data_IF_262739929021
#
_entry.id   IF_262739929021
#
_cell.length_a   1.000
_cell.length_b   1.000
_cell.length_c   1.000
_cell.angle_alpha   90.00
_cell.angle_beta   90.00
_cell.angle_gamma   90.00
#
_symmetry.space_group_name_H-M   'P 1'
#
loop_
_entity.id
_entity.type
_entity.pdbx_description
1 polymer ?
#
# COMPACT_ATOMS: atom_id res chain seq x y z
N UNK A 1 -38.75 25.12 12.24
CA UNK A 1 -37.89 25.02 11.68
C UNK A 1 -38.45 24.00 10.67
N UNK A 2 -38.67 23.50 9.24
CA UNK A 2 -38.19 22.09 8.72
C UNK A 2 -37.13 22.34 8.71
N UNK A 3 -36.81 20.55 8.69
CA UNK A 3 -35.33 19.68 8.88
C UNK A 3 -35.05 19.79 7.52
N UNK A 4 -33.04 20.10 7.50
CA UNK A 4 -33.24 20.47 5.65
C UNK A 4 -33.30 19.11 5.34
N UNK A 5 -33.91 18.87 3.56
CA UNK A 5 -34.29 17.84 2.97
C UNK A 5 -33.04 17.82 2.28
N UNK A 6 -32.03 16.22 2.74
CA UNK A 6 -30.83 16.15 2.31
C UNK A 6 -31.60 15.29 0.78
N UNK A 7 -30.77 15.95 0.01
CA UNK A 7 -31.07 15.56 -1.35
C UNK A 7 -30.36 14.52 -2.01
N UNK A 8 -31.13 13.44 -1.31
CA UNK A 8 -30.59 12.42 -1.78
C UNK A 8 -30.43 12.07 -3.47
N UNK A 9 -28.90 11.93 -3.91
CA UNK A 9 -29.04 12.13 -5.47
C UNK A 9 -28.78 10.78 -6.01
N UNK A 10 -30.16 10.74 -6.40
CA UNK A 10 -29.85 9.61 -7.46
C UNK A 10 -28.95 8.71 -7.86
N UNK A 11 -28.35 8.11 -7.65
CA UNK A 11 -27.39 7.33 -8.61
C UNK A 11 -27.48 7.71 -10.12
N UNK A 12 -26.63 7.95 -11.05
CA UNK A 12 -26.81 8.66 -12.36
C UNK A 12 -26.47 6.87 -13.13
N UNK A 13 -27.78 6.70 -13.75
CA UNK A 13 -27.85 5.69 -14.72
C UNK A 13 -26.43 5.32 -15.55
N UNK A 14 -25.30 4.57 -15.74
CA UNK A 14 -24.30 4.59 -16.08
C UNK A 14 -24.68 3.72 -17.67
N UNK A 15 -25.17 4.66 -18.33
CA UNK A 15 -25.33 3.59 -19.93
C UNK A 15 -23.69 2.80 -20.28
N UNK A 16 -23.35 1.36 -20.41
CA UNK A 16 -22.31 1.40 -20.97
C UNK A 16 -22.17 1.18 -22.14
N UNK A 17 -21.29 1.90 -23.00
CA UNK A 17 -21.03 2.28 -24.26
C UNK A 17 -19.92 0.83 -24.34
N UNK A 18 -20.44 0.05 -24.69
CA UNK A 18 -19.89 -1.43 -25.13
C UNK A 18 -18.52 -1.25 -26.15
N UNK A 19 -17.71 -0.72 -25.58
CA UNK A 19 -16.20 -1.11 -26.58
C UNK A 19 -15.80 -2.68 -26.70
N UNK A 20 -15.66 -3.31 -27.78
CA UNK A 20 -15.42 -4.51 -27.99
C UNK A 20 -13.93 -4.78 -27.50
N UNK A 21 -13.82 -5.38 -26.47
CA UNK A 21 -12.44 -5.90 -26.18
C UNK A 21 -11.35 -5.71 -26.68
N UNK A 22 -10.10 -5.22 -26.70
CA UNK A 22 -8.94 -5.55 -27.86
C UNK A 22 -8.72 -6.50 -27.55
N UNK A 23 -8.46 -7.80 -28.16
CA UNK A 23 -7.85 -8.80 -28.35
C UNK A 23 -6.51 -8.87 -28.05
N UNK A 24 -5.67 -9.01 -26.38
CA UNK A 24 -3.88 -9.11 -26.87
C UNK A 24 -3.64 -10.03 -27.38
N UNK A 25 -2.55 -9.55 -28.71
CA UNK A 25 -2.08 -10.52 -29.42
C UNK A 25 -1.15 -11.31 -28.74
N UNK A 26 -0.78 -11.13 -27.52
CA UNK A 26 0.43 -11.60 -26.63
C UNK A 26 -0.38 -13.22 -25.86
N UNK A 27 0.22 -14.25 -26.08
CA UNK A 27 0.06 -15.30 -25.83
C UNK A 27 -0.03 -15.46 -24.05
N UNK A 28 -0.65 -15.92 -23.38
CA UNK A 28 -0.86 -15.65 -21.75
C UNK A 28 0.34 -15.91 -20.76
N UNK A 29 0.93 -17.16 -21.67
CA UNK A 29 2.28 -18.00 -20.81
C UNK A 29 2.99 -16.96 -20.93
N UNK A 30 3.56 -16.32 -22.17
CA UNK A 30 4.71 -15.11 -21.95
C UNK A 30 4.61 -13.94 -21.33
N UNK A 31 3.30 -13.42 -21.04
CA UNK A 31 2.89 -12.55 -20.07
C UNK A 31 4.00 -12.16 -19.21
N UNK A 32 4.15 -13.19 -18.19
CA UNK A 32 4.67 -13.33 -17.22
C UNK A 32 6.38 -13.18 -16.95
N UNK A 33 6.90 -13.81 -18.15
CA UNK A 33 8.40 -13.78 -18.36
C UNK A 33 8.68 -12.28 -19.14
N UNK A 34 7.89 -11.62 -19.98
CA UNK A 34 8.10 -10.73 -20.35
C UNK A 34 8.49 -9.54 -19.15
N UNK A 35 7.39 -9.49 -18.54
CA UNK A 35 6.80 -8.65 -17.50
C UNK A 35 8.23 -8.48 -16.37
N UNK A 36 8.50 -9.83 -15.92
CA UNK A 36 9.64 -9.95 -15.22
C UNK A 36 10.87 -9.35 -15.86
N UNK A 37 11.12 -9.57 -17.13
CA UNK A 37 12.58 -9.27 -17.96
C UNK A 37 12.44 -7.55 -18.35
N UNK A 38 11.10 -7.32 -18.63
CA UNK A 38 11.03 -5.95 -18.23
C UNK A 38 11.31 -4.91 -17.34
N UNK A 39 10.81 -5.63 -15.99
CA UNK A 39 10.75 -5.15 -14.90
C UNK A 39 12.18 -4.77 -14.05
N UNK A 40 13.12 -6.06 -14.66
CA UNK A 40 14.14 -6.15 -14.79
C UNK A 40 14.94 -4.45 -15.55
N UNK A 41 15.08 -5.02 -16.42
CA UNK A 41 15.67 -3.61 -17.26
C UNK A 41 15.56 -2.68 -17.01
N UNK A 42 14.13 -2.41 -17.23
CA UNK A 42 13.88 -1.12 -16.21
C UNK A 42 14.79 0.00 -15.38
N UNK A 43 14.45 -1.56 -14.56
CA UNK A 43 15.01 -0.72 -13.00
C UNK A 43 16.90 -0.94 -13.29
N UNK A 44 17.37 -1.78 -13.95
CA UNK A 44 18.86 -1.32 -14.13
C UNK A 44 19.19 -0.27 -15.18
N UNK A 45 18.30 -0.34 -16.05
CA UNK A 45 18.08 1.37 -16.91
C UNK A 45 18.52 2.18 -16.46
N UNK A 46 17.25 2.74 -15.34
CA UNK A 46 16.76 3.87 -14.39
C UNK A 46 18.11 3.93 -13.48
N UNK A 47 18.89 2.92 -13.11
CA UNK A 47 19.67 2.67 -11.95
C UNK A 47 20.97 3.63 -12.46
N UNK A 48 21.58 3.23 -13.61
CA UNK A 48 22.34 3.49 -14.68
C UNK A 48 22.27 4.83 -15.14
N UNK A 49 21.17 5.11 -15.40
CA UNK A 49 21.05 6.72 -16.03
C UNK A 49 20.90 7.47 -14.65
N UNK A 50 20.73 6.89 -13.53
CA UNK A 50 20.85 7.70 -12.33
C UNK A 50 22.09 7.78 -11.71
N UNK A 51 22.71 7.06 -11.59
CA UNK A 51 24.30 6.67 -11.58
C UNK A 51 25.21 7.63 -12.51
N UNK A 52 25.02 8.28 -12.98
CA UNK A 52 25.29 9.71 -13.72
C UNK A 52 25.53 11.31 -13.01
N UNK A 53 24.25 11.02 -11.76
CA UNK A 53 24.15 12.13 -11.20
C UNK A 53 23.69 12.45 -9.69
N UNK A 54 23.96 11.20 -8.95
CA UNK A 54 23.68 11.17 -8.46
C UNK A 54 25.17 10.29 -7.20
N UNK A 55 25.65 11.11 -5.83
CA UNK A 55 26.52 10.03 -5.31
C UNK A 55 25.81 8.98 -4.89
N UNK A 56 26.51 8.06 -4.78
CA UNK A 56 26.58 6.31 -4.71
C UNK A 56 26.38 6.53 -2.94
N UNK A 57 25.51 7.09 -2.43
CA UNK A 57 25.13 7.50 -0.85
C UNK A 57 25.04 5.76 -0.30
N UNK A 58 23.98 5.26 -1.05
CA UNK A 58 23.71 3.95 -0.57
C UNK A 58 23.95 2.67 -0.71
N UNK A 59 25.14 2.85 -1.30
CA UNK A 59 26.48 1.60 -1.36
C UNK A 59 27.55 2.26 -0.02
N UNK A 60 27.64 3.02 0.89
CA UNK A 60 27.79 3.23 2.01
C UNK A 60 27.74 2.61 3.00
N UNK A 61 26.20 2.64 3.13
CA UNK A 61 25.01 2.31 4.34
C UNK A 61 24.96 0.37 4.18
N UNK A 62 24.90 -0.16 2.65
CA UNK A 62 24.93 -1.10 2.36
C UNK A 62 25.83 -2.58 3.29
N UNK A 63 25.26 -3.79 3.57
CA UNK A 63 26.10 -4.87 3.69
C UNK A 63 26.62 -5.12 2.10
N UNK A 64 28.44 -5.45 2.19
CA UNK A 64 28.78 -6.27 1.17
C UNK A 64 28.59 -7.72 1.35
N UNK A 65 27.70 -8.74 0.19
CA UNK A 65 27.74 -9.61 0.54
C UNK A 65 29.05 -10.77 0.70
N UNK A 66 29.24 -11.51 1.72
CA UNK A 66 30.23 -12.30 1.51
C UNK A 66 30.14 -13.62 1.08
N UNK A 67 31.30 -14.61 0.33
CA UNK A 67 30.89 -15.79 0.04
C UNK A 67 29.87 -16.80 0.55
N UNK A 68 30.14 -16.67 1.47
CA UNK A 68 28.79 -17.75 2.41
C UNK A 68 27.47 -17.41 2.63
N UNK A 69 27.46 -15.85 2.16
CA UNK A 69 26.11 -15.79 2.30
C UNK A 69 24.67 -15.38 0.95
N UNK A 70 24.85 -16.12 0.38
CA UNK A 70 24.87 -16.90 -0.70
C UNK A 70 22.49 -17.49 -0.40
N UNK A 71 22.99 -17.92 0.64
CA UNK A 71 21.22 -17.96 0.79
C UNK A 71 20.83 -17.15 1.94
N UNK A 72 21.66 -15.88 2.23
CA UNK A 72 20.99 -15.18 3.65
C UNK A 72 19.85 -13.87 2.60
N UNK A 73 18.77 -13.57 3.37
CA UNK A 73 17.98 -12.61 3.22
C UNK A 73 18.29 -11.26 2.39
N UNK A 74 19.39 -10.68 2.62
CA UNK A 74 20.16 -9.69 2.23
C UNK A 74 20.78 -9.62 1.18
N UNK A 75 21.26 -11.20 0.60
CA UNK A 75 21.59 -11.37 -0.79
C UNK A 75 21.25 -11.18 -1.82
N UNK A 76 21.93 -10.84 -3.10
CA UNK A 76 21.95 -10.33 -4.25
C UNK A 76 20.22 -11.06 -4.99
N UNK A 77 20.84 -12.86 -4.59
CA UNK A 77 20.20 -13.71 -4.76
C UNK A 77 18.01 -13.43 -4.34
N UNK A 78 18.14 -13.25 -2.78
CA UNK A 78 17.06 -12.98 -1.98
C UNK A 78 16.33 -11.69 -2.42
N UNK A 79 16.86 -10.45 -3.41
CA UNK A 79 16.36 -9.21 -3.66
C UNK A 79 15.36 -9.90 -4.83
N UNK A 80 16.30 -10.20 -6.13
CA UNK A 80 15.57 -10.35 -7.14
C UNK A 80 14.44 -11.30 -6.78
N UNK A 81 14.88 -12.43 -6.29
CA UNK A 81 13.89 -13.53 -5.79
C UNK A 81 12.54 -13.23 -5.38
N UNK A 82 12.52 -12.18 -4.18
CA UNK A 82 11.39 -10.90 -3.83
C UNK A 82 11.46 -10.46 -4.80
N UNK A 83 11.73 -9.60 -5.98
CA UNK A 83 11.33 -8.43 -6.71
C UNK A 83 10.35 -9.81 -7.55
N UNK A 84 11.08 -10.93 -7.89
CA UNK A 84 10.03 -11.86 -9.20
C UNK A 84 9.30 -12.39 -8.15
N UNK A 85 8.89 -12.35 -6.61
CA UNK A 85 8.06 -12.78 -6.48
C UNK A 85 6.85 -11.82 -5.96
N UNK A 86 7.29 -10.01 -6.20
CA UNK A 86 5.94 -9.19 -6.01
C UNK A 86 5.49 -9.23 -7.36
N UNK A 87 6.50 -9.28 -8.76
CA UNK A 87 5.86 -9.37 -10.01
C UNK A 87 5.11 -10.61 -10.34
N UNK A 88 4.96 -11.77 -9.88
CA UNK A 88 4.23 -12.63 -9.97
C UNK A 88 3.15 -13.05 -8.83
N UNK A 89 3.13 -12.18 -8.07
CA UNK A 89 1.93 -12.43 -6.93
C UNK A 89 1.11 -11.37 -7.31
N UNK A 90 1.70 -9.90 -7.91
CA UNK A 90 0.44 -8.91 -8.18
C UNK A 90 0.19 -9.18 -9.84
N UNK A 91 0.84 -10.14 -10.47
CA UNK A 91 0.21 -10.23 -11.43
C UNK A 91 -0.74 -11.81 -11.00
N UNK A 92 -0.70 -12.55 -10.65
CA UNK A 92 -1.75 -13.83 -9.71
C UNK A 92 -2.98 -12.87 -9.23
N UNK A 93 -2.83 -11.53 -8.67
CA UNK A 93 -4.40 -10.85 -7.83
C UNK A 93 -4.28 -10.40 -8.65
N UNK A 94 -3.98 -9.73 -10.09
CA UNK A 94 -4.74 -8.91 -11.06
C UNK A 94 -5.32 -7.92 -10.46
N UNK A 95 -3.59 -7.13 -10.16
CA UNK A 95 -3.57 -6.03 -9.91
C UNK A 95 -2.94 -5.03 -11.09
N UNK A 96 -3.54 -3.85 -11.24
CA UNK A 96 -2.80 -3.02 -12.39
C UNK A 96 -2.34 -2.07 -12.08
N UNK A 97 -1.52 -1.17 -12.69
CA UNK A 97 -0.69 -0.28 -12.78
C UNK A 97 -0.56 0.22 -11.72
N UNK A 98 -2.07 1.22 -11.28
CA UNK A 98 -2.68 2.16 -10.37
C UNK A 98 -2.01 1.22 -8.95
N UNK A 99 -2.65 -0.21 -8.43
CA UNK A 99 -2.49 -0.72 -7.54
C UNK A 99 -1.13 -0.93 -7.64
N UNK A 100 -0.37 -1.95 -8.15
CA UNK A 100 0.88 -2.32 -8.02
C UNK A 100 1.83 -0.86 -7.63
N UNK A 101 1.33 0.57 -8.07
CA UNK A 101 2.50 1.53 -7.79
C UNK A 101 1.90 1.77 -6.25
N UNK A 102 0.59 2.05 -5.76
CA UNK A 102 0.18 2.02 -4.59
C UNK A 102 0.84 1.18 -3.48
N UNK A 103 1.06 -0.35 -4.20
CA UNK A 103 1.27 -0.95 -2.78
C UNK A 103 2.76 -1.46 -3.10
N UNK A 104 3.36 -0.70 -4.04
CA UNK A 104 4.89 -0.37 -4.11
C UNK A 104 5.77 0.80 -3.32
N UNK A 105 4.56 2.05 -3.59
CA UNK A 105 5.11 3.24 -2.77
C UNK A 105 5.07 2.80 -1.19
N UNK A 106 3.65 2.29 -0.46
CA UNK A 106 3.94 1.63 0.34
C UNK A 106 4.79 1.28 1.22
N UNK A 107 5.22 -0.42 -0.17
CA UNK A 107 6.13 -0.94 1.13
C UNK A 107 7.36 -0.70 1.01
N UNK A 108 7.94 0.33 -0.04
CA UNK A 108 9.19 1.07 0.13
C UNK A 108 8.81 2.24 1.21
N UNK A 109 7.82 2.71 1.39
CA UNK A 109 8.09 4.46 2.35
C UNK A 109 8.68 3.65 3.76
N UNK A 110 8.74 2.53 4.75
CA UNK A 110 9.62 2.49 5.34
C UNK A 110 10.83 2.60 5.52
N UNK A 111 11.04 2.30 4.79
CA UNK A 111 12.94 1.90 3.95
C UNK A 111 13.24 3.22 4.00
N UNK A 112 12.63 4.08 2.99
CA UNK A 112 12.91 5.23 2.98
C UNK A 112 12.71 6.20 3.99
N UNK A 113 11.89 6.15 4.64
CA UNK A 113 11.69 6.85 5.73
C UNK A 113 12.90 6.70 6.82
N UNK A 114 13.19 5.70 7.26
CA UNK A 114 14.32 5.33 7.91
C UNK A 114 15.54 5.94 7.00
N UNK A 115 15.72 5.47 5.68
CA UNK A 115 17.28 6.28 5.39
C UNK A 115 17.13 7.72 5.51
N UNK A 116 16.02 8.50 5.31
CA UNK A 116 16.59 10.10 4.95
C UNK A 116 16.05 10.41 6.51
N UNK A 117 16.22 9.65 7.46
CA UNK A 117 15.62 10.16 9.21
C UNK A 117 16.92 9.92 9.87
N UNK A 118 17.67 8.63 9.67
CA UNK A 118 18.47 7.79 10.99
C UNK A 118 19.88 7.58 9.76
N UNK A 119 19.87 7.43 8.43
CA UNK A 119 20.38 6.76 8.12
C UNK A 119 21.83 8.22 7.15
N UNK A 120 21.27 9.50 7.28
CA UNK A 120 21.84 11.00 6.50
C UNK A 120 21.42 10.86 4.49
N UNK A 121 20.43 10.09 4.08
CA UNK A 121 20.26 10.09 3.04
C UNK A 121 19.91 10.97 2.56
N UNK A 122 20.65 11.66 1.21
CA UNK A 122 19.92 12.76 1.24
C UNK A 122 17.98 12.29 -0.22
N UNK A 123 17.49 13.61 0.52
CA UNK A 123 16.02 13.24 -0.01
C UNK A 123 15.83 13.39 -1.69
N UNK A 124 16.78 13.98 -2.37
CA UNK A 124 16.61 13.25 -3.61
C UNK A 124 17.10 11.99 -4.05
N UNK A 125 18.29 11.28 -3.37
CA UNK A 125 18.64 10.10 -3.37
C UNK A 125 17.26 9.14 -3.15
N UNK A 126 16.58 9.46 -2.07
CA UNK A 126 15.84 8.45 -1.56
C UNK A 126 14.42 8.76 -2.72
N UNK A 127 13.96 9.98 -2.96
CA UNK A 127 12.89 10.05 -3.69
C UNK A 127 13.16 9.42 -5.10
N UNK A 128 14.33 9.75 -5.69
CA UNK A 128 14.71 8.97 -6.94
C UNK A 128 14.48 7.08 -6.87
N UNK A 129 14.99 6.62 -5.69
CA UNK A 129 15.00 5.06 -5.70
C UNK A 129 13.86 4.69 -5.65
N UNK A 130 12.69 5.40 -4.80
CA UNK A 130 11.24 5.37 -4.85
C UNK A 130 10.50 5.27 -6.21
N UNK A 131 11.35 6.78 -6.73
CA UNK A 131 10.32 7.07 -8.15
C UNK A 131 11.75 5.55 -9.26
N UNK A 132 12.07 4.93 -9.25
CA UNK A 132 12.55 3.75 -10.22
C UNK A 132 12.12 2.73 -9.99
N UNK A 133 11.62 2.20 -8.18
CA UNK A 133 10.77 1.14 -8.22
C UNK A 133 9.42 1.35 -8.44
N UNK A 134 8.65 2.20 -8.09
CA UNK A 134 7.65 2.48 -9.27
C UNK A 134 7.52 2.12 -10.54
N UNK A 135 8.29 3.11 -10.92
CA UNK A 135 8.32 2.92 -12.47
C UNK A 135 8.70 1.70 -12.81
N UNK A 136 9.52 0.98 -12.48
CA UNK A 136 10.23 -0.61 -13.16
C UNK A 136 8.99 -1.16 -12.68
N UNK A 137 8.39 -1.01 -11.92
CA UNK A 137 6.88 -1.97 -11.83
C UNK A 137 5.48 -1.58 -12.25
N UNK A 138 5.68 -0.29 -12.03
CA UNK A 138 4.01 0.40 -13.10
C UNK A 138 4.22 0.53 -14.54
N UNK A 139 5.07 0.48 -15.24
CA UNK A 139 5.60 0.32 -16.25
C UNK A 139 5.00 -0.59 -17.64
N UNK A 140 5.58 -2.05 -17.01
CA UNK A 140 5.87 -2.78 -17.78
C UNK A 140 4.34 -3.47 -17.38
N UNK A 141 3.32 -3.09 -16.04
CA UNK A 141 2.14 -3.73 -15.96
C UNK A 141 1.57 -2.92 -16.41
N UNK A 142 1.68 -1.32 -17.02
CA UNK A 142 0.71 -0.51 -17.78
C UNK A 142 0.71 -1.40 -19.15
N UNK A 143 2.01 -1.69 -19.62
CA UNK A 143 1.94 -2.28 -21.13
C UNK A 143 1.33 -3.66 -21.39
N UNK A 144 1.83 -4.29 -20.52
CA UNK A 144 0.76 -6.07 -20.46
C UNK A 144 -0.52 -6.04 -19.76
N UNK A 145 -1.16 -4.93 -19.20
CA UNK A 145 -2.43 -5.41 -18.44
C UNK A 145 -3.19 -4.36 -18.54
N UNK A 146 -4.50 -4.71 -19.11
CA UNK A 146 -5.49 -3.95 -18.94
C UNK A 146 -5.75 -3.56 -17.66
N UNK A 147 -6.53 -2.19 -17.61
CA UNK A 147 -6.84 -1.26 -16.33
C UNK A 147 -8.14 -2.04 -15.49
N UNK A 148 -8.22 -1.84 -14.40
CA UNK A 148 -9.04 -3.01 -13.47
C UNK A 148 -10.73 -1.73 -13.60
N UNK A 149 -11.29 -2.26 -13.01
CA UNK A 149 -12.69 -2.02 -12.95
C UNK A 149 -12.81 -0.53 -12.15
N UNK A 150 -12.31 -0.76 -10.69
CA UNK A 150 -11.72 0.58 -9.92
C UNK A 150 -11.78 2.06 -10.98
N UNK A 151 -10.60 1.70 -11.78
CA UNK A 151 -9.72 2.86 -12.11
C UNK A 151 -9.98 3.00 -14.26
N UNK A 152 -11.49 2.08 -14.34
CA UNK A 152 -11.98 2.58 -15.76
C UNK A 152 -13.26 3.66 -15.47
N UNK A 153 -13.36 4.56 -15.97
CA UNK A 153 -14.07 5.84 -15.82
C UNK A 153 -15.63 5.25 -16.24
N UNK A 154 -15.43 4.61 -16.99
CA UNK A 154 -16.71 4.04 -17.74
C UNK A 154 -17.44 2.71 -17.02
N UNK A 155 -17.20 2.25 -15.65
CA UNK A 155 -17.35 1.28 -15.59
C UNK A 155 -18.36 0.80 -14.50
N UNK A 156 -19.59 0.17 -14.54
CA UNK A 156 -20.91 0.84 -13.59
C UNK A 156 -20.43 0.17 -12.02
N UNK A 157 -20.25 0.82 -11.52
CA UNK A 157 -20.03 0.89 -10.17
C UNK A 157 -21.04 1.43 -8.98
N UNK A 158 -21.52 0.82 -8.26
CA UNK A 158 -22.54 1.28 -7.31
C UNK A 158 -21.88 2.80 -6.46
N UNK A 159 -20.64 2.74 -6.16
CA UNK A 159 -20.33 3.73 -5.06
C UNK A 159 -19.02 4.79 -6.47
N UNK A 160 -19.36 4.59 -7.33
CA UNK A 160 -18.83 5.29 -8.70
C UNK A 160 -18.61 7.15 -8.20
N UNK A 161 -19.12 7.58 -7.43
CA UNK A 161 -19.51 9.12 -6.89
C UNK A 161 -18.61 9.17 -5.52
N UNK A 162 -18.35 8.11 -4.67
CA UNK A 162 -17.63 8.37 -3.57
C UNK A 162 -15.99 7.97 -4.27
N UNK A 163 -15.86 7.16 -5.48
CA UNK A 163 -14.10 7.45 -6.16
C UNK A 163 -14.09 8.59 -6.68
N UNK A 164 -15.05 9.10 -7.36
CA UNK A 164 -14.99 10.41 -7.82
C UNK A 164 -15.10 11.69 -7.37
N UNK A 165 -15.25 11.64 -5.88
CA UNK A 165 -15.31 12.39 -5.06
C UNK A 165 -14.28 13.35 -4.55
N UNK A 166 -14.07 14.67 -4.73
CA UNK A 166 -12.33 15.35 -4.51
C UNK A 166 -12.48 15.38 -2.57
N UNK A 167 -13.47 15.79 -2.08
CA UNK A 167 -13.44 15.32 -0.59
C UNK A 167 -13.22 14.53 0.09
N UNK A 168 -14.06 12.98 -0.67
CA UNK A 168 -13.45 11.92 0.14
C UNK A 168 -12.21 11.39 -0.52
N UNK A 169 -11.86 11.63 -1.69
CA UNK A 169 -10.29 10.91 -2.00
C UNK A 169 -9.59 12.11 -1.12
N UNK A 170 -9.28 13.28 -1.12
CA UNK A 170 -9.07 14.35 -0.11
C UNK A 170 -8.76 13.97 1.26
N UNK A 171 -9.87 13.68 1.92
CA UNK A 171 -9.85 13.84 3.28
C UNK A 171 -9.54 12.12 4.13
N UNK A 172 -9.61 10.90 2.77
CA UNK A 172 -9.30 9.76 3.15
C UNK A 172 -8.02 9.40 3.41
N UNK A 173 -6.64 10.50 1.99
CA UNK A 173 -5.65 10.15 2.21
C UNK A 173 -5.45 11.19 3.26
N UNK A 174 -5.39 12.53 3.35
CA UNK A 174 -5.12 13.02 4.49
C UNK A 174 -5.36 11.85 6.15
N UNK A 175 -6.06 11.31 6.00
CA UNK A 175 -6.49 10.72 7.51
C UNK A 175 -5.60 9.74 7.69
N UNK A 176 -5.32 9.18 6.38
CA UNK A 176 -4.28 7.71 6.14
C UNK A 176 -2.71 8.78 6.46
N UNK A 177 -2.45 9.81 6.03
CA UNK A 177 -1.24 10.31 6.29
C UNK A 177 -1.39 10.95 7.46
N UNK A 178 -2.23 11.12 8.38
CA UNK A 178 -2.35 11.38 9.64
C UNK A 178 -2.00 10.42 10.67
N UNK A 179 -2.51 9.16 10.23
CA UNK A 179 -2.14 7.84 11.06
C UNK A 179 -1.04 7.40 11.20
N UNK A 180 -0.55 7.47 9.82
CA UNK A 180 1.43 7.25 9.46
C UNK A 180 1.76 8.53 10.82
N UNK A 181 1.25 9.72 10.46
CA UNK A 181 2.58 11.08 11.23
C UNK A 181 1.82 10.40 13.13
N UNK A 182 0.73 9.96 13.18
CA UNK A 182 0.68 10.07 14.76
C UNK A 182 1.25 8.82 15.19
N UNK A 183 1.39 7.92 14.20
CA UNK A 183 2.52 6.22 14.71
C UNK A 183 3.74 7.15 15.00
N UNK A 184 4.30 8.08 13.56
CA UNK A 184 5.53 7.72 13.80
C UNK A 184 6.23 8.92 15.10
N UNK A 185 5.52 10.23 14.58
CA UNK A 185 5.50 10.88 15.72
C UNK A 185 5.73 10.43 17.14
N UNK A 186 4.43 9.93 17.63
CA UNK A 186 4.07 9.35 18.87
C UNK A 186 5.14 8.41 19.51
N UNK A 187 5.75 7.71 18.29
CA UNK A 187 7.31 6.72 18.78
C UNK A 187 8.30 7.53 18.81
N UNK A 188 8.42 8.61 18.08
CA UNK A 188 9.71 9.51 18.20
C UNK A 188 9.86 10.17 19.97
N UNK A 189 8.57 10.96 19.91
CA UNK A 189 7.99 11.71 21.03
C UNK A 189 8.11 11.00 22.28
N UNK A 190 7.90 9.62 22.48
CA UNK A 190 7.82 9.01 23.58
C UNK A 190 9.30 8.32 23.20
N UNK A 191 10.09 8.70 23.21
CA UNK A 191 11.53 7.92 22.48
C UNK A 191 11.69 6.32 22.25
N UNK A 192 10.32 5.73 22.66
CA UNK A 192 10.27 4.27 22.19
C UNK A 192 10.86 3.86 20.84
N UNK A 193 10.51 4.60 19.64
CA UNK A 193 11.18 4.56 18.45
C UNK A 193 12.61 4.66 18.30
N UNK A 194 13.30 5.31 18.73
CA UNK A 194 14.77 5.97 18.61
C UNK A 194 15.24 4.95 19.56
N UNK A 195 15.17 4.59 20.88
CA UNK A 195 15.82 3.78 21.96
C UNK A 195 15.72 2.61 21.25
N UNK A 196 14.59 1.84 20.16
CA UNK A 196 14.41 0.33 19.93
C UNK A 196 15.62 0.59 18.76
N UNK A 197 15.40 2.00 18.04
CA UNK A 197 16.38 1.67 16.56
C UNK A 197 17.94 1.74 17.00
N UNK A 198 18.23 2.79 17.92
CA UNK A 198 19.67 2.23 18.44
C UNK A 198 19.83 1.16 18.99
N UNK A 199 19.38 -0.31 19.54
CA UNK A 199 19.49 -0.88 20.36
C UNK A 199 19.17 -2.13 19.14
N UNK A 200 19.30 -1.72 17.73
CA UNK A 200 19.38 -2.91 16.77
C UNK A 200 19.60 -3.05 15.52
N UNK A 201 19.97 -1.87 15.39
CA UNK A 201 20.51 -1.05 14.11
C UNK A 201 21.68 0.01 14.84
N UNK A 202 22.56 -0.48 13.42
CA UNK A 202 23.88 0.44 14.02
C UNK A 202 23.58 1.53 12.75
N UNK A 203 23.07 2.90 13.59
CA UNK A 203 22.61 4.13 13.05
C UNK A 203 23.64 4.77 13.30
N UNK A 204 24.26 6.16 12.19
CA UNK A 204 25.15 6.64 12.01
C UNK A 204 24.38 8.19 12.91
N UNK A 205 23.12 8.72 12.96
CA UNK A 205 22.76 10.26 13.86
C UNK A 205 21.57 9.95 13.96
N UNK A 206 20.81 10.48 15.28
CA UNK A 206 19.87 10.63 15.93
C UNK A 206 19.38 12.29 14.98
N UNK A 207 20.24 13.46 15.02
CA UNK A 207 19.77 14.56 14.62
C UNK A 207 18.57 14.99 14.32
N UNK A 208 18.45 14.31 12.99
CA UNK A 208 17.53 14.79 12.51
C UNK A 208 15.90 14.16 12.60
N UNK A 209 16.07 13.11 13.63
CA UNK A 209 15.14 12.89 14.54
C UNK A 209 14.45 13.07 15.39
N UNK A 210 15.32 13.91 16.28
CA UNK A 210 15.02 14.93 17.25
C UNK A 210 14.60 16.42 16.48
N UNK A 211 15.12 16.86 15.37
CA UNK A 211 14.23 18.18 14.89
C UNK A 211 13.02 17.58 14.03
N UNK A 212 12.46 16.30 13.93
CA UNK A 212 11.05 15.68 13.41
C UNK A 212 10.23 16.93 14.13
N UNK A 213 9.39 17.52 12.75
CA UNK A 213 8.36 17.89 13.48
C UNK A 213 6.88 16.93 12.35
N UNK A 214 5.67 17.38 13.44
CA UNK A 214 4.55 16.36 12.82
C UNK A 214 4.46 16.87 10.88
N UNK A 215 5.05 18.42 10.59
CA UNK A 215 5.02 18.72 9.44
C UNK A 215 6.23 18.37 7.93
N UNK A 216 7.19 17.93 8.82
CA UNK A 216 7.90 17.40 8.34
C UNK A 216 7.96 15.95 7.86
N UNK A 217 7.01 15.45 8.78
CA UNK A 217 6.70 13.45 8.87
C UNK A 217 5.57 14.12 7.51
N UNK A 218 5.22 14.62 7.31
CA UNK A 218 3.79 14.80 6.48
C UNK A 218 4.54 15.22 5.18
N UNK A 219 5.31 15.80 4.99
CA UNK A 219 6.30 15.89 4.11
C UNK A 219 6.74 14.64 3.22
N UNK A 220 7.51 13.86 4.29
CA UNK A 220 8.28 12.62 3.99
C UNK A 220 7.00 11.54 3.14
N UNK A 221 5.98 11.69 3.77
CA UNK A 221 4.72 10.67 3.99
C UNK A 221 3.64 10.35 3.42
N UNK A 222 3.40 11.83 3.01
CA UNK A 222 1.87 12.15 2.63
C UNK A 222 1.77 11.46 0.89
N UNK A 223 3.44 11.04 0.52
CA UNK A 223 2.66 10.12 -0.79
C UNK A 223 2.23 8.58 -0.52
N UNK A 224 2.28 8.45 0.94
CA UNK A 224 2.01 6.38 1.23
C UNK A 224 0.66 6.98 1.73
N UNK A 225 0.57 8.25 2.21
CA UNK A 225 -1.03 8.37 2.72
C UNK A 225 -1.95 8.25 1.86
N UNK A 226 -1.56 8.62 0.41
CA UNK A 226 -2.22 8.39 -0.92
C UNK A 226 -1.97 7.58 -1.32
N UNK A 227 -1.16 6.50 -1.44
CA UNK A 227 -1.28 5.47 -1.80
C UNK A 227 -2.18 3.79 -0.50
N UNK A 228 -2.09 4.51 0.10
CA UNK A 228 -2.74 3.13 1.55
C UNK A 228 -4.27 4.15 0.93
N UNK A 229 -4.71 5.11 1.38
CA UNK A 229 -6.41 5.29 -0.01
C UNK A 229 -6.55 4.44 -1.44
N UNK A 230 -5.17 4.66 -2.21
CA UNK A 230 -5.70 3.86 -3.20
C UNK A 230 -5.62 2.74 -3.65
N UNK A 231 -5.25 1.86 -2.42
CA UNK A 231 -4.73 0.69 -2.52
C UNK A 231 -5.70 -0.21 -1.53
N UNK A 232 -6.41 0.42 0.04
CA UNK A 232 -6.77 -0.31 0.90
C UNK A 232 -8.28 0.25 0.24
N UNK A 233 -8.69 1.58 0.31
CA UNK A 233 -10.31 2.03 0.07
C UNK A 233 -10.64 2.01 -0.86
N UNK A 234 -10.13 2.31 -2.36
CA UNK A 234 -10.24 3.01 -3.30
C UNK A 234 -11.23 1.51 -3.78
N UNK A 235 -10.13 0.18 -3.67
CA UNK A 235 -10.71 -1.26 -4.12
C UNK A 235 -12.30 -1.81 -3.20
N UNK A 236 -12.36 -1.42 -2.03
CA UNK A 236 -13.22 -1.65 -1.03
C UNK A 236 -14.62 -1.00 -1.42
N UNK A 237 -14.58 -0.32 -2.12
CA UNK A 237 -15.90 0.76 -2.82
C UNK A 237 -16.34 0.01 -4.12
N UNK A 238 -15.44 -0.36 -4.60
CA UNK A 238 -15.58 -1.05 -6.18
C UNK A 238 -16.27 -2.11 -6.04
N UNK A 239 -16.10 -3.31 -4.61
CA UNK A 239 -16.50 -4.18 -4.62
C UNK A 239 -18.04 -4.76 -3.67
N UNK A 240 -18.30 -3.48 -4.15
CA UNK A 240 -20.05 -3.47 -3.52
C UNK A 240 -21.04 -3.60 -5.26
N UNK A 241 -22.02 -4.38 -4.92
CA UNK A 241 -22.28 -5.39 -5.56
C UNK A 241 -23.70 -4.29 -6.09
N UNK A 242 -23.94 -4.19 -7.31
CA UNK A 242 -24.85 -3.24 -8.29
C UNK A 242 -26.35 -3.95 -7.11
N UNK A 243 -26.81 -2.56 -7.02
CA UNK A 243 -28.38 -2.47 -6.41
C UNK A 243 -28.97 -3.38 -6.93
N UNK A 244 -29.80 -4.35 -6.28
CA UNK A 244 -31.06 -5.03 -6.60
C UNK A 244 -29.87 -7.18 -7.25
N UNK A 245 -28.74 -6.71 -7.45
CA UNK A 245 -27.94 -7.98 -7.61
C UNK A 245 -27.14 -8.97 -5.96
N UNK A 246 -27.81 -8.50 -4.92
CA UNK A 246 -27.36 -9.18 -3.40
C UNK A 246 -28.21 -10.43 -3.31
N UNK A 247 -27.39 -11.58 -3.44
CA UNK A 247 -28.34 -12.68 -2.67
C UNK A 247 -29.01 -12.42 -1.40
N UNK A 248 -29.84 -12.40 -1.01
CA UNK A 248 -30.26 -12.74 0.40
C UNK A 248 -29.73 -13.03 1.15
N UNK A 249 -28.82 -12.26 2.26
CA UNK A 249 -27.93 -12.46 3.45
C UNK A 249 -28.93 -13.14 4.22
N UNK A 250 -28.77 -14.17 5.15
CA UNK A 250 -29.29 -14.56 6.35
C UNK A 250 -29.01 -13.52 7.33
N UNK A 251 -30.38 -13.41 8.03
CA UNK A 251 -30.26 -12.15 9.12
C UNK A 251 -29.79 -12.61 10.28
N UNK A 252 -28.54 -12.02 10.48
CA UNK A 252 -27.56 -12.51 11.90
C UNK A 252 -28.64 -11.54 13.07
N UNK A 253 -28.52 -12.66 13.90
CA UNK A 253 -29.34 -11.84 15.34
C UNK A 253 -28.09 -11.99 16.94
N UNK A 254 -27.50 -10.79 16.89
CA UNK A 254 -26.50 -10.07 17.62
C UNK A 254 -27.33 -10.78 19.30
N UNK A 255 -28.53 -10.96 19.43
CA UNK A 255 -29.30 -10.97 20.49
C UNK A 255 -28.78 -12.94 21.08
N UNK A 256 -28.65 -13.60 20.45
CA UNK A 256 -28.71 -14.92 20.47
C UNK A 256 -27.35 -15.81 20.01
N UNK A 257 -26.65 -14.88 18.80
CA UNK A 257 -25.12 -15.09 18.48
C UNK A 257 -24.15 -15.48 19.39
N UNK A 258 -23.34 -16.33 19.81
CA UNK A 258 -21.77 -16.30 20.68
C UNK A 258 -21.02 -15.45 20.67
N UNK A 259 -20.09 -15.80 21.27
CA UNK A 259 -18.92 -14.92 20.39
C UNK A 259 -17.86 -15.29 19.09
N UNK A 260 -17.95 -16.80 19.37
CA UNK A 260 -17.22 -17.24 17.80
C UNK A 260 -18.26 -16.64 16.45
N UNK A 261 -19.39 -17.10 16.84
CA UNK A 261 -20.40 -16.63 15.73
C UNK A 261 -20.79 -15.06 14.96
N UNK A 262 -20.65 -14.48 15.96
CA UNK A 262 -20.57 -12.80 15.97
C UNK A 262 -18.82 -12.33 15.02
N UNK A 263 -18.19 -13.25 15.75
CA UNK A 263 -16.47 -12.92 14.96
C UNK A 263 -16.91 -13.41 13.70
N UNK A 264 -17.05 -14.51 13.56
CA UNK A 264 -17.32 -15.15 12.05
C UNK A 264 -18.22 -14.44 10.95
N UNK A 265 -19.63 -14.09 11.86
CA UNK A 265 -19.96 -12.89 10.96
C UNK A 265 -19.50 -11.58 10.59
N UNK A 266 -18.96 -11.14 11.60
CA UNK A 266 -18.23 -9.88 11.80
C UNK A 266 -17.05 -9.72 10.55
N UNK A 267 -16.47 -10.86 10.27
CA UNK A 267 -14.47 -11.13 9.62
C UNK A 267 -15.31 -12.03 8.26
N UNK A 268 -15.96 -12.67 7.91
CA UNK A 268 -16.36 -13.73 7.14
C UNK A 268 -17.76 -13.73 6.21
N UNK A 269 -18.74 -13.40 6.79
CA UNK A 269 -19.67 -13.30 6.36
C UNK A 269 -20.35 -11.89 5.97
N UNK A 270 -19.31 -11.00 6.36
CA UNK A 270 -19.32 -9.37 6.09
C UNK A 270 -19.26 -8.83 4.72
N UNK A 271 -20.43 -7.76 4.31
CA UNK A 271 -20.49 -7.17 2.88
C UNK A 271 -19.04 -7.29 2.19
N UNK A 272 -18.80 -7.42 1.07
CA UNK A 272 -18.04 -8.03 0.09
C UNK A 272 -17.29 -6.86 0.36
N UNK A 273 -17.71 -5.49 0.45
CA UNK A 273 -16.63 -4.09 0.80
C UNK A 273 -15.68 -4.28 1.92
N UNK A 274 -16.27 -4.88 3.38
CA UNK A 274 -15.47 -5.30 4.34
C UNK A 274 -14.27 -6.51 4.05
N UNK A 275 -14.96 -7.96 3.03
CA UNK A 275 -13.74 -8.52 2.83
C UNK A 275 -12.64 -7.79 2.02
N UNK A 276 -12.86 -7.58 0.86
CA UNK A 276 -12.38 -6.77 0.09
C UNK A 276 -10.98 -6.03 1.05
N UNK A 277 -11.37 -5.17 1.69
CA UNK A 277 -10.46 -4.34 2.71
C UNK A 277 -9.89 -4.79 3.55
N UNK A 278 -10.38 -6.24 3.82
CA UNK A 278 -9.24 -7.30 4.80
C UNK A 278 -8.47 -7.82 4.34
N UNK A 279 -8.85 -8.34 2.99
CA UNK A 279 -8.12 -9.13 1.58
C UNK A 279 -6.66 -7.94 1.31
N UNK A 280 -7.43 -6.89 1.18
CA UNK A 280 -5.87 -5.71 0.64
C UNK A 280 -5.18 -5.55 1.69
N UNK A 281 -5.20 -5.48 3.32
CA UNK A 281 -4.72 -5.18 4.31
C UNK A 281 -4.06 -5.85 4.65
N UNK A 282 -4.52 -7.53 4.55
CA UNK A 282 -3.49 -9.24 4.66
C UNK A 282 -2.17 -8.55 3.78
N UNK A 283 -2.59 -8.48 1.89
CA UNK A 283 -1.72 -8.52 1.17
C UNK A 283 -0.94 -7.51 1.42
N UNK A 284 -0.95 -6.02 1.66
CA UNK A 284 -0.11 -5.21 2.01
C UNK A 284 0.78 -5.58 3.12
N UNK A 285 0.28 -5.67 4.58
CA UNK A 285 0.81 -6.11 5.24
C UNK A 285 2.20 -7.33 5.12
N UNK A 286 1.73 -8.09 4.54
CA UNK A 286 2.88 -9.20 4.07
C UNK A 286 3.42 -8.56 3.40
N UNK A 287 3.74 -8.07 2.42
CA UNK A 287 4.52 -7.30 1.30
C UNK A 287 5.64 -6.58 2.01
N UNK A 288 4.59 -5.34 3.11
CA UNK A 288 5.21 -4.52 3.65
C UNK A 288 6.37 -5.01 4.96
N UNK A 289 5.77 -6.16 4.98
CA UNK A 289 6.53 -6.57 6.43
C UNK A 289 7.58 -7.61 5.75
N UNK A 290 7.60 -8.76 4.92
CA UNK A 290 8.72 -8.96 4.23
C UNK A 290 9.68 -7.96 3.70
N UNK A 291 9.03 -7.32 2.57
CA UNK A 291 10.09 -6.37 1.94
C UNK A 291 10.78 -5.10 2.80
N UNK A 292 9.95 -4.68 3.84
CA UNK A 292 11.02 -3.85 5.08
C UNK A 292 12.19 -4.66 5.67
N UNK A 293 11.38 -5.88 6.14
CA UNK A 293 12.54 -6.77 6.63
C UNK A 293 13.90 -7.18 5.52
N UNK A 294 13.72 -7.47 4.67
CA UNK A 294 14.72 -7.56 3.39
C UNK A 294 15.29 -6.76 3.37
N UNK A 295 15.22 -5.57 3.40
CA UNK A 295 15.75 -4.18 3.01
C UNK A 295 16.31 -3.31 4.16
N UNK A 296 15.89 -3.14 4.95
CA UNK A 296 16.51 -3.89 6.73
C UNK A 296 17.86 -4.02 6.45
N UNK A 297 17.12 -5.38 6.82
CA UNK A 297 18.63 -6.34 6.56
C UNK A 297 19.69 -6.30 6.08
N UNK A 298 19.26 -5.23 4.58
CA UNK A 298 20.84 -4.63 3.91
C UNK A 298 21.66 -3.71 4.14
N UNK A 299 21.23 -3.24 5.46
CA UNK A 299 21.86 -1.99 5.86
C UNK A 299 22.94 -2.61 7.04
N UNK A 300 23.87 -2.09 6.96
CA UNK A 300 25.32 -2.33 7.80
C UNK A 300 24.52 -2.24 9.57
N UNK A 301 25.37 -3.67 10.13
CA UNK A 301 24.39 -3.80 11.80
C UNK A 301 23.54 -3.80 12.15
N UNK A 302 22.28 -3.99 11.04
CA UNK A 302 20.94 -4.08 11.57
C UNK A 302 20.93 -5.79 11.81
N UNK A 303 20.31 -5.80 12.76
CA UNK A 303 19.64 -7.42 13.60
C UNK A 303 18.23 -7.47 12.86
N UNK A 304 18.17 -8.60 12.91
CA UNK A 304 16.40 -9.23 11.98
C UNK A 304 15.75 -8.96 13.45
N UNK A 305 15.76 -9.03 14.60
CA UNK A 305 14.48 -8.36 15.18
C UNK A 305 14.15 -6.94 15.30
N UNK A 306 15.73 -6.56 15.29
CA UNK A 306 15.34 -4.98 14.98
C UNK A 306 14.75 -4.57 13.92
N UNK A 307 15.04 -5.72 12.18
CA UNK A 307 13.77 -4.95 11.25
C UNK A 307 12.46 -5.32 11.29
N UNK A 308 12.18 -6.36 11.85
CA UNK A 308 11.14 -7.13 12.49
C UNK A 308 10.49 -6.00 13.18
N UNK A 309 10.58 -5.76 13.97
CA UNK A 309 10.03 -4.84 15.06
C UNK A 309 9.84 -3.21 14.37
N UNK A 310 10.74 -2.70 13.39
CA UNK A 310 10.74 -1.70 13.11
C UNK A 310 9.55 -1.49 12.02
N UNK A 311 9.50 -3.13 10.93
CA UNK A 311 8.49 -3.22 10.07
C UNK A 311 7.16 -3.65 10.53
N UNK A 312 7.02 -4.33 12.02
CA UNK A 312 5.70 -4.19 13.07
C UNK A 312 4.94 -2.82 12.78
N UNK A 313 5.39 -1.97 13.10
CA UNK A 313 5.10 -0.37 13.73
C UNK A 313 4.10 0.06 12.41
N UNK A 314 4.92 0.12 11.24
CA UNK A 314 4.33 0.16 10.04
C UNK A 314 2.96 -0.83 9.75
N UNK A 315 2.86 -2.13 9.83
CA UNK A 315 2.23 -3.10 9.69
C UNK A 315 0.87 -2.36 11.12
N UNK A 316 1.06 -1.97 12.40
CA UNK A 316 0.25 -1.30 13.06
C UNK A 316 -0.75 -0.38 12.59
N UNK A 317 0.44 0.95 11.94
CA UNK A 317 -0.19 1.91 11.10
C UNK A 317 -1.41 1.55 10.26
N UNK A 318 -1.32 0.47 9.71
CA UNK A 318 -1.83 0.08 8.20
C UNK A 318 -3.33 -0.69 8.66
N UNK A 319 -2.87 -1.46 9.72
CA UNK A 319 -4.32 -2.07 10.26
C UNK A 319 -4.82 -0.80 11.18
N UNK A 320 -4.70 0.49 11.59
CA UNK A 320 -5.49 1.54 12.27
C UNK A 320 -5.80 1.97 10.96
N UNK A 321 -5.08 1.90 10.20
CA UNK A 321 -5.88 2.85 8.53
C UNK A 321 -7.15 1.92 8.12
N UNK A 322 -6.93 0.63 8.06
CA UNK A 322 -7.50 -0.10 7.63
C UNK A 322 -9.10 -0.22 8.21
N UNK A 323 -8.87 -0.26 9.85
CA UNK A 323 -10.21 -0.26 10.76
C UNK A 323 -10.76 1.28 10.45
N UNK A 324 -9.99 1.90 9.91
CA UNK A 324 -10.48 3.13 10.27
C UNK A 324 -11.47 3.39 8.62
N UNK A 325 -10.82 2.93 7.59
CA UNK A 325 -11.70 2.65 6.22
C UNK A 325 -12.84 1.78 6.60
N UNK A 326 -12.78 0.49 7.57
CA UNK A 326 -13.86 0.08 7.58
C UNK A 326 -15.15 0.93 7.98
N UNK A 327 -14.90 1.93 9.29
CA UNK A 327 -15.37 2.74 10.00
C UNK A 327 -16.32 4.05 8.99
N UNK A 328 -15.29 4.19 8.19
CA UNK A 328 -15.36 5.31 7.79
C UNK A 328 -17.17 5.46 6.21
N UNK A 329 -16.75 3.97 5.97
CA UNK A 329 -18.11 3.72 4.96
C UNK A 329 -19.41 2.20 5.64
N UNK A 330 -18.83 2.25 6.74
CA UNK A 330 -20.39 1.53 7.54
C UNK A 330 -21.85 2.66 7.41
N UNK A 331 -21.36 4.12 7.19
CA UNK A 331 -22.02 5.04 7.74
C UNK A 331 -23.42 5.19 6.42
N UNK A 332 -23.71 4.07 5.68
CA UNK A 332 -24.33 4.12 4.62
C UNK A 332 -25.50 2.88 4.41
N UNK A 333 -26.27 2.46 4.74
CA UNK A 333 -27.42 1.57 5.14
C UNK A 333 -28.55 1.73 5.74
N UNK A 334 -28.70 2.20 7.08
CA UNK A 334 -29.81 2.39 7.67
C UNK A 334 -30.00 3.23 8.47
N UNK A 335 -29.79 4.28 7.47
CA UNK A 335 -30.89 5.52 7.56
C UNK A 335 -31.82 5.60 7.21
N UNK A 336 -33.34 4.48 7.82
CA UNK A 336 -34.76 4.95 7.55
C UNK A 336 -34.96 6.66 8.54
N UNK A 337 -35.30 7.19 7.88
CA UNK A 337 -35.96 8.37 8.77
C UNK A 337 -36.95 7.72 9.53
N UNK A 338 -36.66 8.08 10.91
CA UNK A 338 -38.01 7.92 11.40
C UNK A 338 -39.17 9.01 11.82
#
# INVERSE_FOLDING_TARGET
MAPPTVIEREAPDVIPRAHKPTRSRLPPVLRVPILISLNMGINALLWEFTSNFLTPELGAISKVPNEGDVTSFYSPVARIAMRWLTVCMTWYLNYDFYDVSALTVLTYAPFTYLLTTFYEISSLTAAANICIEILSFAVPTYLLRSRSVVHKANAPLRNRFLLNSTQVQISSSLLATGVYVVVIWGGLRSGYLNLFLVRHFDIPTLEAAHLETPVSIVMKIIVAGVAAKAFLLNPSFAAQPLSGTQTPAEDFDPATATLPETIEYNLYNSDKRKRTLVQQTVILNAFLFVGTVQRCMTLNGTELMGASGYAGVWVVANMVIALWYGWVGDTSADYEPL
#
